data_IF_380994083846
#
_entry.id   IF_380994083846
#
_cell.length_a   1.000
_cell.length_b   1.000
_cell.length_c   1.000
_cell.angle_alpha   90.00
_cell.angle_beta   90.00
_cell.angle_gamma   90.00
#
_symmetry.space_group_name_H-M   'P 1'
#
loop_
_entity.id
_entity.type
_entity.pdbx_description
1 polymer ?
#
# COMPACT_ATOMS: atom_id res chain seq x y z
N UNK A 1 -13.99 17.94 7.01
CA UNK A 1 -12.77 17.46 7.09
C UNK A 1 -12.68 16.27 6.02
N UNK A 2 -12.16 17.14 4.78
CA UNK A 2 -11.95 16.15 3.65
C UNK A 2 -10.89 15.03 3.89
N UNK A 3 -11.43 14.02 4.12
CA UNK A 3 -10.97 12.86 4.19
C UNK A 3 -10.21 12.41 2.72
N UNK A 4 -8.75 12.71 2.74
CA UNK A 4 -8.76 12.88 0.89
C UNK A 4 -8.77 11.53 0.39
N UNK A 5 -9.44 10.53 0.30
CA UNK A 5 -9.78 9.43 -0.20
C UNK A 5 -8.43 8.58 -0.23
N UNK A 6 -7.47 8.69 0.74
CA UNK A 6 -6.17 7.85 0.79
C UNK A 6 -5.88 8.23 2.15
N UNK A 7 -5.43 6.67 2.14
CA UNK A 7 -4.90 6.24 4.21
C UNK A 7 -3.29 5.76 3.38
N UNK A 8 -2.48 6.10 4.80
CA UNK A 8 -1.29 5.79 4.60
C UNK A 8 -1.20 4.66 5.87
N UNK A 9 -0.18 3.54 5.26
CA UNK A 9 0.10 2.45 5.90
C UNK A 9 1.88 2.08 5.90
N UNK A 10 1.68 2.77 7.26
CA UNK A 10 3.82 2.59 7.80
C UNK A 10 4.31 0.83 7.88
N UNK A 11 4.91 0.46 7.09
CA UNK A 11 5.25 -0.49 7.57
C UNK A 11 7.00 -0.87 7.14
N UNK A 12 7.54 0.40 7.42
CA UNK A 12 9.28 0.40 7.49
C UNK A 12 9.64 -0.01 8.90
N UNK A 13 10.83 -1.00 8.76
CA UNK A 13 11.36 -1.71 9.71
C UNK A 13 10.58 -2.82 10.17
N UNK A 14 9.73 -3.29 9.22
CA UNK A 14 8.99 -4.42 9.93
C UNK A 14 9.30 -5.90 8.94
N UNK A 15 9.19 -6.95 8.98
CA UNK A 15 9.46 -7.89 8.38
C UNK A 15 8.20 -7.93 7.34
N UNK A 16 8.59 -9.12 6.45
CA UNK A 16 7.70 -9.50 5.35
C UNK A 16 6.42 -9.45 6.21
N UNK A 17 5.92 -10.57 6.74
CA UNK A 17 4.49 -10.99 6.93
C UNK A 17 3.67 -9.59 8.22
N UNK A 18 4.57 -8.79 8.61
CA UNK A 18 3.94 -8.11 9.46
C UNK A 18 3.37 -7.15 8.61
N UNK A 19 4.28 -6.69 7.69
CA UNK A 19 3.97 -6.00 6.74
C UNK A 19 2.42 -6.60 5.71
N UNK A 20 2.54 -7.16 5.38
CA UNK A 20 1.69 -7.97 4.68
C UNK A 20 0.09 -8.05 5.24
N UNK A 21 0.74 -8.34 6.74
CA UNK A 21 -0.32 -8.05 7.58
C UNK A 21 -1.27 -7.25 7.87
N UNK A 22 -0.41 -5.71 8.11
CA UNK A 22 -0.91 -4.52 8.13
C UNK A 22 -1.49 -4.09 7.00
N UNK A 23 -0.76 -4.58 5.61
CA UNK A 23 -1.70 -3.81 4.61
C UNK A 23 -2.91 -4.62 4.03
N UNK A 24 -2.91 -5.95 4.32
CA UNK A 24 -4.16 -6.71 4.08
C UNK A 24 -5.27 -6.49 4.96
N UNK A 25 -4.81 -5.95 6.59
CA UNK A 25 -5.84 -5.02 7.25
C UNK A 25 -6.60 -3.99 6.56
N UNK A 26 -5.56 -3.20 6.18
CA UNK A 26 -6.17 -2.32 5.70
C UNK A 26 -7.14 -2.30 4.75
N UNK A 27 -6.55 -3.11 3.48
CA UNK A 27 -7.29 -3.21 2.74
C UNK A 27 -8.95 -3.88 3.44
N UNK A 28 -8.90 -4.49 3.82
CA UNK A 28 -10.56 -5.22 4.54
C UNK A 28 -11.03 -4.18 5.55
N UNK A 29 -10.52 -3.22 5.87
CA UNK A 29 -11.21 -1.81 6.62
C UNK A 29 -11.48 -0.34 5.44
N UNK A 30 -10.76 -0.71 4.22
CA UNK A 30 -11.05 0.60 3.19
C UNK A 30 -12.70 0.38 3.11
N UNK A 31 -13.39 1.40 2.80
CA UNK A 31 -14.90 1.30 2.40
C UNK A 31 -15.11 2.03 0.83
N UNK A 32 -16.01 2.50 0.56
CA UNK A 32 -15.95 3.31 -0.82
C UNK A 32 -15.40 4.91 -1.02
N UNK A 33 -14.60 5.08 -0.11
CA UNK A 33 -14.47 6.53 0.73
C UNK A 33 -12.76 6.72 -0.09
N UNK A 34 -12.22 5.27 0.11
CA UNK A 34 -10.90 5.41 -0.09
C UNK A 34 -10.66 4.50 -1.66
N UNK A 35 -9.95 5.92 -2.06
CA UNK A 35 -8.89 5.39 -3.69
C UNK A 35 -7.92 4.96 -3.63
N UNK A 36 -6.90 4.92 -2.94
CA UNK A 36 -6.03 4.73 -2.88
C UNK A 36 -5.18 4.37 -0.81
N UNK A 37 -4.62 3.34 -0.91
CA UNK A 37 -3.74 3.08 -0.06
C UNK A 37 -2.10 3.41 -0.45
N UNK A 38 -1.74 3.98 0.59
CA UNK A 38 -0.03 4.68 0.93
C UNK A 38 0.66 3.82 1.50
N UNK A 39 1.23 2.60 0.79
CA UNK A 39 2.23 1.66 1.87
C UNK A 39 3.39 2.38 2.00
N UNK A 40 3.96 2.84 2.67
CA UNK A 40 5.40 3.39 3.31
C UNK A 40 6.12 2.49 3.57
N UNK A 41 7.41 1.80 3.04
CA UNK A 41 8.18 0.73 3.12
C UNK A 41 9.97 1.42 3.69
N UNK A 42 9.88 2.37 3.68
CA UNK A 42 11.35 3.36 3.29
C UNK A 42 12.28 2.69 2.04
N UNK A 43 13.49 3.20 2.02
CA UNK A 43 14.21 3.07 0.97
C UNK A 43 15.37 2.35 1.45
N UNK A 44 16.25 2.71 2.53
CA UNK A 44 17.20 1.61 2.85
C UNK A 44 16.70 0.15 3.34
N UNK A 45 17.38 -0.73 2.72
CA UNK A 45 16.60 -2.21 3.10
C UNK A 45 15.03 -2.61 2.69
N UNK A 46 14.42 -1.47 2.41
CA UNK A 46 13.07 -1.47 2.06
C UNK A 46 12.87 -1.76 0.44
N UNK A 47 14.00 -2.60 -0.20
CA UNK A 47 13.54 -2.96 -1.73
C UNK A 47 12.75 -4.26 -1.38
N UNK A 48 12.99 -5.46 -0.35
CA UNK A 48 12.12 -6.56 -0.12
C UNK A 48 10.76 -6.43 -0.05
N UNK A 49 10.50 -5.49 1.20
CA UNK A 49 9.22 -4.96 1.02
C UNK A 49 8.67 -4.30 -0.08
N UNK A 50 8.99 -3.62 -0.82
CA UNK A 50 8.79 -2.97 -2.34
C UNK A 50 8.29 -3.89 -3.05
N UNK A 51 8.93 -5.35 -3.74
CA UNK A 51 8.62 -6.02 -4.13
C UNK A 51 8.03 -7.36 -4.12
N UNK A 52 7.89 -7.25 -2.66
CA UNK A 52 6.61 -7.81 -2.29
C UNK A 52 5.45 -7.58 -1.88
N UNK A 53 5.52 -6.25 -1.84
CA UNK A 53 4.05 -5.48 -1.68
C UNK A 53 3.35 -5.36 -3.28
N UNK A 54 4.85 -4.79 -4.34
CA UNK A 54 4.19 -4.79 -5.75
C UNK A 54 3.42 -6.23 -5.87
N UNK A 55 4.37 -7.44 -6.04
CA UNK A 55 4.42 -8.74 -6.48
C UNK A 55 2.77 -9.18 -5.93
N UNK A 56 2.32 -9.43 -4.53
CA UNK A 56 1.66 -9.92 -3.86
C UNK A 56 0.50 -8.75 -4.04
N UNK A 57 0.18 -7.57 -3.89
CA UNK A 57 -1.26 -6.95 -3.59
C UNK A 57 -1.30 -6.17 -5.30
N UNK A 58 -0.48 -6.30 -6.22
CA UNK A 58 -0.75 -6.78 -7.69
C UNK A 58 -2.19 -7.96 -8.01
N UNK A 59 -2.17 -8.37 -7.30
CA UNK A 59 -3.18 -9.64 -7.44
C UNK A 59 -3.79 -9.83 -6.74
N UNK A 60 -3.96 -8.54 -6.26
CA UNK A 60 -5.49 -8.38 -4.77
C UNK A 60 -6.73 -7.79 -5.16
N UNK A 61 -7.75 -8.77 -5.28
CA UNK A 61 -9.03 -8.37 -6.07
C UNK A 61 -9.32 -6.63 -5.85
N UNK A 62 -8.77 -6.34 -4.48
CA UNK A 62 -9.62 -4.66 -4.47
C UNK A 62 -8.52 -4.05 -4.58
N UNK A 63 -7.75 -4.31 -5.60
CA UNK A 63 -6.60 -3.02 -6.18
C UNK A 63 -6.63 -3.26 -7.67
N UNK A 64 -6.61 -2.27 -8.18
CA UNK A 64 -7.00 -1.91 -9.86
C UNK A 64 -5.48 -1.99 -10.29
N UNK A 65 -4.58 -1.17 -9.53
CA UNK A 65 -3.31 -1.08 -9.89
C UNK A 65 -2.39 -0.74 -8.43
N UNK A 66 -0.76 -1.06 -9.22
CA UNK A 66 0.12 -0.55 -8.03
C UNK A 66 0.89 0.02 -8.81
N UNK A 67 0.95 1.56 -8.00
CA UNK A 67 1.73 2.51 -8.68
C UNK A 67 3.36 2.76 -7.84
N UNK A 68 4.18 2.96 -8.68
CA UNK A 68 5.49 3.03 -8.26
C UNK A 68 5.58 5.10 -8.63
N UNK A 69 5.16 5.42 -6.98
CA UNK A 69 5.43 7.54 -7.06
C UNK A 69 6.84 7.76 -7.39
N UNK A 70 6.99 9.01 -7.20
CA UNK A 70 8.79 9.44 -7.43
C UNK A 70 9.07 9.49 -6.33
N UNK A 71 8.65 8.70 -5.18
CA UNK A 71 9.48 8.56 -4.02
C UNK A 71 9.10 6.45 -3.87
N UNK A 72 10.62 6.66 -4.04
CA UNK A 72 11.25 5.30 -3.95
C UNK A 72 10.95 4.49 -2.50
N UNK A 73 10.69 5.07 -1.23
CA UNK A 73 10.14 4.81 -0.39
C UNK A 73 8.48 4.22 -0.19
N UNK A 74 7.58 4.42 -1.20
CA UNK A 74 6.61 4.44 -1.39
C UNK A 74 5.56 3.86 -2.18
N UNK A 75 4.54 2.70 -1.99
CA UNK A 75 3.93 1.52 -3.10
C UNK A 75 2.55 2.31 -2.84
N UNK A 76 1.77 3.06 -3.93
CA UNK A 76 0.49 3.06 -3.89
C UNK A 76 -0.51 2.40 -4.23
N UNK A 77 -1.42 1.92 -3.58
CA UNK A 77 -2.16 0.28 -4.38
C UNK A 77 -3.73 1.64 -4.31
N UNK A 78 -3.88 1.26 -5.74
CA UNK A 78 -4.93 2.03 -6.49
C UNK A 78 -6.59 1.21 -5.97
N UNK A 79 -7.06 1.66 -5.39
CA UNK A 79 -8.55 0.60 -5.49
C UNK A 79 -9.52 1.50 -5.92
N UNK A 80 -9.90 2.60 -6.39
CA UNK A 80 -10.67 2.84 -7.00
C UNK A 80 -10.17 4.17 -7.80
N UNK A 81 -10.79 4.22 -9.21
CA UNK A 81 -10.80 5.29 -9.93
C UNK A 81 -11.63 6.67 -9.66
N UNK A 82 -10.79 8.22 -9.66
CA UNK A 82 -11.52 9.42 -9.71
C UNK A 82 -12.33 9.53 -11.32
#
# INVERSE_FOLDING_TARGET
>A
MANSGIISVDVHGKNRAQARAAVTAALRKCDGSVYRIRVVHGFNMGTELRDMIRAEFAKAPRVIRVEAGLNPGVTELVIREY
#
